data_IF_513909415805
#
_entry.id   IF_513909415805
#
_cell.length_a   1.000
_cell.length_b   1.000
_cell.length_c   1.000
_cell.angle_alpha   90.00
_cell.angle_beta   90.00
_cell.angle_gamma   90.00
#
_symmetry.space_group_name_H-M   'P 1'
#
loop_
_entity.id
_entity.type
_entity.pdbx_description
1 polymer ?
#
# COMPACT_ATOMS: atom_id res chain seq x y z
N UNK A 1 -13.70 41.60 -19.11
CA UNK A 1 -11.89 41.32 -18.47
C UNK A 1 -12.04 40.94 -17.45
N UNK A 2 -11.38 38.99 -17.39
CA UNK A 2 -10.61 38.65 -16.25
C UNK A 2 -10.08 39.55 -15.79
N UNK A 3 -9.64 39.07 -14.18
CA UNK A 3 -8.99 40.51 -13.10
C UNK A 3 -7.49 38.99 -12.77
N UNK A 4 -6.21 39.44 -12.99
CA UNK A 4 -5.41 38.10 -12.61
C UNK A 4 -5.75 38.06 -11.01
N UNK A 5 -6.63 38.20 -10.16
CA UNK A 5 -7.46 37.90 -9.01
C UNK A 5 -7.95 36.46 -9.77
N UNK A 6 -9.24 36.71 -10.29
CA UNK A 6 -9.88 35.56 -10.75
C UNK A 6 -9.29 34.53 -11.64
N UNK A 7 -7.99 34.92 -12.37
CA UNK A 7 -7.49 33.96 -12.53
C UNK A 7 -6.62 33.14 -11.70
N UNK A 8 -6.34 33.49 -10.48
CA UNK A 8 -5.39 32.67 -8.96
C UNK A 8 -6.74 32.03 -8.70
N UNK A 9 -7.86 32.42 -8.58
CA UNK A 9 -9.33 31.88 -7.98
C UNK A 9 -9.43 30.43 -8.68
N UNK A 10 -9.82 31.07 -9.83
CA UNK A 10 -9.96 29.54 -10.91
C UNK A 10 -8.82 28.88 -10.93
N UNK A 11 -7.59 29.15 -10.73
CA UNK A 11 -6.56 28.11 -10.60
C UNK A 11 -6.66 27.22 -9.15
N UNK A 12 -6.86 27.99 -8.46
CA UNK A 12 -6.63 27.29 -6.82
C UNK A 12 -8.41 26.66 -7.05
N UNK A 13 -9.39 26.43 -7.55
CA UNK A 13 -10.18 26.01 -7.91
C UNK A 13 -10.08 24.50 -8.41
N UNK A 14 -9.48 24.99 -9.27
CA UNK A 14 -9.09 23.71 -10.18
C UNK A 14 -8.18 22.60 -9.95
N UNK A 15 -7.09 23.19 -8.91
CA UNK A 15 -6.40 22.52 -7.53
C UNK A 15 -7.14 21.75 -6.62
N UNK A 16 -8.51 22.37 -5.87
CA UNK A 16 -9.20 21.97 -5.05
C UNK A 16 -10.18 20.80 -5.72
N UNK A 17 -11.00 21.08 -6.91
CA UNK A 17 -10.95 19.76 -7.77
C UNK A 17 -10.50 18.54 -8.17
N UNK A 18 -9.39 18.92 -8.74
CA UNK A 18 -8.67 18.12 -9.11
C UNK A 18 -8.49 16.78 -8.17
N UNK A 19 -8.27 17.18 -6.82
CA UNK A 19 -7.99 16.36 -5.31
C UNK A 19 -9.19 15.81 -5.20
N UNK A 20 -10.35 16.28 -5.19
CA UNK A 20 -11.59 16.00 -4.42
C UNK A 20 -12.22 15.11 -5.50
N UNK A 21 -11.62 15.07 -7.07
CA UNK A 21 -12.08 14.15 -8.29
C UNK A 21 -11.27 12.53 -7.98
N UNK A 22 -10.00 13.04 -7.35
CA UNK A 22 -9.10 11.41 -7.15
C UNK A 22 -9.10 11.06 -6.17
N UNK A 23 -10.05 11.88 -4.86
CA UNK A 23 -9.61 10.93 -3.75
C UNK A 23 -11.62 11.16 -3.07
N UNK A 24 -12.24 10.98 -4.13
CA UNK A 24 -13.28 10.58 -4.10
C UNK A 24 -13.60 8.90 -3.89
N UNK A 25 -13.09 8.01 -4.93
CA UNK A 25 -13.12 6.66 -4.73
C UNK A 25 -12.48 6.09 -3.29
N UNK A 26 -11.48 6.82 -2.67
CA UNK A 26 -11.48 6.60 -1.15
C UNK A 26 -12.25 7.31 -0.52
N UNK A 27 -13.00 7.96 -0.35
CA UNK A 27 -13.96 9.37 0.63
C UNK A 27 -14.75 8.15 0.38
N UNK A 28 -15.42 7.88 -0.74
CA UNK A 28 -16.72 6.87 -0.70
C UNK A 28 -16.48 5.35 0.19
N UNK A 29 -15.05 4.76 0.45
CA UNK A 29 -14.53 3.74 1.15
C UNK A 29 -14.44 4.26 2.56
N UNK A 30 -14.36 5.48 2.73
CA UNK A 30 -14.05 5.85 3.92
C UNK A 30 -15.59 6.34 4.85
N UNK A 31 -16.81 6.03 4.06
CA UNK A 31 -18.38 6.22 4.27
C UNK A 31 -18.50 5.20 5.14
N UNK A 32 -17.86 4.15 4.18
CA UNK A 32 -18.49 2.52 4.37
C UNK A 32 -18.73 2.18 6.02
N UNK A 33 -19.01 0.98 6.42
CA UNK A 33 -19.42 0.73 7.72
C UNK A 33 -18.69 -0.72 7.85
N UNK A 34 -18.90 -1.51 9.37
CA UNK A 34 -18.39 -2.54 9.44
C UNK A 34 -19.08 -3.87 9.14
N UNK A 35 -20.51 -3.32 9.03
CA UNK A 35 -21.39 -4.48 8.20
C UNK A 35 -21.78 -4.45 6.75
N UNK A 36 -20.83 -3.63 6.14
CA UNK A 36 -20.96 -3.26 4.83
C UNK A 36 -19.97 -2.85 4.53
N UNK A 37 -18.44 -3.67 4.59
CA UNK A 37 -16.99 -3.53 4.41
C UNK A 37 -16.88 -3.11 3.05
N UNK A 38 -15.92 -2.26 2.36
CA UNK A 38 -15.46 -2.37 1.01
C UNK A 38 -14.78 -3.90 0.45
N UNK A 39 -14.79 -4.13 -0.53
CA UNK A 39 -14.16 -5.53 -1.18
C UNK A 39 -12.78 -4.88 -1.20
N UNK A 40 -11.94 -6.14 -0.97
CA UNK A 40 -10.06 -5.55 -1.11
C UNK A 40 -10.04 -5.24 -2.98
N UNK A 41 -10.64 -5.55 -3.89
CA UNK A 41 -10.40 -4.86 -5.13
C UNK A 41 -10.80 -3.81 -5.30
N UNK A 42 -12.27 -3.40 -5.10
CA UNK A 42 -12.42 -1.91 -5.06
C UNK A 42 -11.56 -1.09 -4.35
N UNK A 43 -11.20 -1.46 -2.88
CA UNK A 43 -10.12 -0.51 -2.33
C UNK A 43 -8.60 -0.18 -3.16
N UNK A 44 -8.57 -1.83 -3.55
CA UNK A 44 -6.98 -1.55 -4.52
C UNK A 44 -7.38 -0.65 -5.46
N UNK A 45 -8.29 -0.60 -6.45
CA UNK A 45 -9.18 0.49 -7.53
C UNK A 45 -8.90 1.65 -7.19
N UNK A 46 -9.34 2.07 -6.13
CA UNK A 46 -9.47 3.71 -5.62
C UNK A 46 -7.89 3.75 -4.91
N UNK A 47 -7.57 3.15 -4.16
CA UNK A 47 -5.95 3.59 -4.29
C UNK A 47 -5.13 3.83 -5.87
N UNK A 48 -5.46 2.77 -6.71
CA UNK A 48 -4.48 2.62 -8.37
C UNK A 48 -5.33 4.25 -8.52
N UNK A 49 -6.71 4.41 -8.69
CA UNK A 49 -7.45 5.92 -9.41
C UNK A 49 -6.15 7.07 -8.44
N UNK A 50 -6.33 6.88 -7.47
CA UNK A 50 -5.58 8.15 -6.34
C UNK A 50 -4.15 8.23 -7.05
N UNK A 51 -3.16 7.01 -7.48
CA UNK A 51 -1.98 7.08 -7.86
C UNK A 51 -1.96 7.24 -9.37
N UNK A 52 -2.93 7.00 -10.18
CA UNK A 52 -3.49 6.89 -11.90
C UNK A 52 -2.96 8.85 -11.87
N UNK A 53 -3.53 9.56 -10.88
CA UNK A 53 -4.56 11.11 -11.37
C UNK A 53 -3.11 11.73 -10.63
N UNK A 54 -1.63 11.43 -9.74
CA UNK A 54 -0.80 12.27 -9.65
C UNK A 54 -0.24 13.54 -10.42
N UNK A 55 -0.10 12.52 -11.74
CA UNK A 55 0.38 13.73 -12.65
C UNK A 55 -0.30 14.88 -13.24
N UNK A 56 -1.80 14.45 -13.13
CA UNK A 56 -2.74 15.52 -13.26
C UNK A 56 -2.77 16.91 -11.95
N UNK A 57 -2.72 16.13 -10.73
CA UNK A 57 -2.91 16.76 -9.46
C UNK A 57 -1.31 17.74 -9.82
N UNK A 58 -0.09 17.64 -9.75
CA UNK A 58 1.02 17.69 -10.32
C UNK A 58 0.88 18.95 -11.17
N UNK A 59 0.48 18.76 -12.63
CA UNK A 59 -0.41 19.98 -13.79
C UNK A 59 -0.89 21.12 -13.22
N UNK A 60 -2.33 20.59 -11.96
CA UNK A 60 -3.40 21.78 -11.81
C UNK A 60 -2.13 22.90 -10.58
N UNK A 61 -1.29 22.18 -10.01
CA UNK A 61 -0.40 23.09 -9.24
C UNK A 61 0.50 23.66 -10.13
N UNK A 62 1.04 23.31 -10.39
CA UNK A 62 1.99 23.98 -12.06
C UNK A 62 0.78 25.51 -12.94
N UNK A 63 -0.23 24.64 -13.24
CA UNK A 63 -0.88 26.20 -13.76
C UNK A 63 -1.28 27.19 -12.19
N UNK A 64 -1.49 26.78 -11.47
CA UNK A 64 -1.63 27.65 -10.38
C UNK A 64 -0.03 28.19 -9.96
N UNK A 65 0.95 27.95 -10.51
CA UNK A 65 2.39 28.25 -10.13
C UNK A 65 2.29 29.52 -11.49
N UNK A 66 1.86 28.90 -12.80
CA UNK A 66 1.83 29.78 -14.02
C UNK A 66 1.44 31.00 -13.54
N UNK A 67 0.33 31.21 -12.61
CA UNK A 67 -0.89 32.44 -12.79
C UNK A 67 -0.16 33.24 -11.45
N UNK A 68 0.62 32.81 -10.48
CA UNK A 68 1.65 33.22 -9.74
C UNK A 68 2.52 34.00 -10.44
N UNK A 69 3.41 33.42 -11.46
CA UNK A 69 3.92 34.04 -12.08
C UNK A 69 3.55 35.21 -13.40
N UNK A 70 2.35 34.75 -13.51
CA UNK A 70 1.78 36.19 -14.32
C UNK A 70 1.43 37.43 -13.54
N UNK A 71 1.05 37.07 -11.80
CA UNK A 71 0.88 37.91 -11.11
C UNK A 71 1.96 38.94 -10.44
N UNK A 72 2.88 38.59 -10.91
CA UNK A 72 4.56 38.90 -10.87
C UNK A 72 5.34 38.53 -9.74
N UNK A 73 5.10 37.19 -9.23
CA UNK A 73 6.08 36.44 -8.71
C UNK A 73 6.91 36.20 -9.28
N UNK A 74 8.09 36.55 -8.82
CA UNK A 74 9.72 36.46 -9.88
C UNK A 74 9.58 34.51 -9.69
N UNK A 75 9.69 34.12 -10.84
CA UNK A 75 10.23 32.31 -10.94
C UNK A 75 11.10 32.01 -9.78
N UNK A 76 12.57 32.96 -9.64
CA UNK A 76 14.02 32.69 -8.82
C UNK A 76 13.72 32.52 -7.52
N UNK A 77 12.40 33.66 -7.10
CA UNK A 77 11.69 33.92 -5.66
C UNK A 77 11.17 32.39 -5.80
N UNK A 78 10.35 31.73 -6.59
CA UNK A 78 9.53 30.16 -6.45
C UNK A 78 10.48 29.07 -6.24
N UNK A 79 11.49 29.00 -7.03
CA UNK A 79 12.75 28.20 -7.03
C UNK A 79 13.39 27.95 -5.75
N UNK A 80 13.35 29.28 -5.12
CA UNK A 80 13.86 29.08 -3.86
C UNK A 80 13.31 28.81 -2.60
N UNK A 81 11.96 29.13 -2.43
CA UNK A 81 11.07 28.42 -1.74
C UNK A 81 10.49 27.35 -1.80
N UNK A 82 10.25 26.56 -2.82
CA UNK A 82 9.83 25.39 -3.28
C UNK A 82 11.39 24.56 -2.79
N UNK A 83 12.47 25.37 -2.81
CA UNK A 83 13.49 24.76 -2.38
C UNK A 83 14.23 23.42 -3.65
N UNK A 84 14.01 24.04 -5.25
CA UNK A 84 14.17 23.13 -6.14
C UNK A 84 15.21 24.16 -6.78
N UNK A 85 15.89 23.64 -7.81
CA UNK A 85 16.79 23.94 -8.60
C UNK A 85 15.61 25.09 -9.86
N UNK A 86 16.46 26.17 -10.18
CA UNK A 86 15.55 26.89 -10.93
C UNK A 86 15.51 26.29 -12.13
N UNK A 87 16.54 25.09 -13.30
CA UNK A 87 16.19 24.67 -14.19
C UNK A 87 15.10 23.56 -13.91
N UNK A 88 14.62 23.11 -12.82
CA UNK A 88 13.52 22.07 -12.49
C UNK A 88 12.62 22.70 -12.41
N UNK A 89 12.25 23.97 -12.31
CA UNK A 89 11.14 24.86 -12.21
C UNK A 89 11.00 25.24 -13.44
N UNK A 90 11.61 25.56 -14.02
CA UNK A 90 11.69 25.97 -16.07
C UNK A 90 10.98 24.70 -16.60
N UNK A 91 11.72 23.10 -16.39
CA UNK A 91 11.31 22.31 -16.79
C UNK A 91 9.81 21.88 -16.89
N UNK A 92 9.81 22.07 -15.37
CA UNK A 92 7.94 21.95 -14.94
C UNK A 92 7.12 22.87 -15.59
N UNK A 93 7.32 24.13 -15.45
CA UNK A 93 6.67 25.24 -15.54
C UNK A 93 6.24 25.44 -17.66
N UNK A 94 7.45 24.61 -18.37
CA UNK A 94 7.41 23.94 -19.74
C UNK A 94 6.48 23.19 -19.95
N UNK A 95 6.18 22.03 -19.22
CA UNK A 95 5.85 20.79 -19.11
C UNK A 95 4.62 20.74 -19.53
N UNK A 96 3.90 20.26 -20.67
CA UNK A 96 2.72 20.37 -21.54
C UNK A 96 1.71 19.78 -20.46
N UNK A 97 0.57 19.72 -20.50
CA UNK A 97 -0.78 18.54 -19.58
C UNK A 97 -0.86 17.62 -19.59
N UNK A 98 -0.69 16.64 -18.71
CA UNK A 98 -0.15 15.22 -18.98
C UNK A 98 -1.71 14.97 -19.78
N UNK A 99 -1.68 13.50 -20.46
CA UNK A 99 -2.53 12.97 -20.97
C UNK A 99 -3.37 12.02 -20.38
N UNK A 100 -4.52 11.89 -20.02
CA UNK A 100 -5.14 11.13 -19.42
C UNK A 100 -4.57 9.48 -19.00
N UNK A 101 -3.91 9.53 -18.25
CA UNK A 101 -3.76 8.06 -17.81
C UNK A 101 -4.56 7.07 -17.73
N UNK A 102 -4.57 5.88 -18.22
CA UNK A 102 -5.79 5.20 -17.68
C UNK A 102 -5.84 4.42 -16.29
N UNK A 103 -6.70 4.18 -15.54
CA UNK A 103 -6.87 3.43 -14.55
C UNK A 103 -6.06 2.32 -14.92
N UNK A 104 -4.89 1.86 -14.03
CA UNK A 104 -4.57 0.41 -14.04
C UNK A 104 -5.24 -0.36 -14.09
N UNK A 105 -5.34 -1.59 -15.09
CA UNK A 105 -6.49 -2.40 -14.58
C UNK A 105 -6.05 -3.33 -14.05
N UNK A 106 -7.02 -4.36 -13.18
CA UNK A 106 -7.01 -5.01 -12.33
C UNK A 106 -7.05 -6.31 -13.16
N UNK A 107 -5.95 -7.40 -12.43
CA UNK A 107 -5.50 -8.40 -13.19
C UNK A 107 -5.03 -9.56 -11.93
N UNK A 108 -6.03 -10.94 -12.63
CA UNK A 108 -6.35 -12.29 -11.65
C UNK A 108 -5.10 -12.68 -11.04
N UNK A 109 -3.84 -12.38 -11.17
CA UNK A 109 -2.29 -12.51 -11.30
C UNK A 109 -2.32 -11.59 -9.84
N UNK A 110 -3.02 -10.60 -9.39
CA UNK A 110 -2.64 -9.73 -8.37
C UNK A 110 -2.51 -10.19 -7.24
N UNK A 111 -4.04 -11.02 -6.66
CA UNK A 111 -4.59 -11.25 -5.48
C UNK A 111 -3.64 -12.71 -5.57
N UNK A 112 -3.36 -12.90 -3.65
CA UNK A 112 -3.44 -14.29 -3.02
C UNK A 112 -4.27 -14.36 -1.85
N UNK A 113 -4.74 -16.13 -2.13
CA UNK A 113 -5.53 -16.60 -1.36
C UNK A 113 -5.12 -16.21 -0.11
N UNK A 114 -6.04 -15.59 0.98
CA UNK A 114 -5.62 -15.19 2.23
C UNK A 114 -6.62 -15.74 3.26
N UNK A 115 -6.63 -15.93 4.49
CA UNK A 115 -7.47 -16.28 5.34
C UNK A 115 -8.53 -15.25 5.70
N UNK A 116 -9.92 -15.89 6.43
CA UNK A 116 -10.97 -15.10 6.45
C UNK A 116 -10.97 -14.22 7.45
N UNK A 117 -9.99 -14.35 8.64
CA UNK A 117 -9.63 -13.13 9.36
C UNK A 117 -8.90 -12.26 8.53
N UNK A 118 -7.86 -12.50 8.01
CA UNK A 118 -6.98 -11.50 7.52
C UNK A 118 -7.90 -10.46 6.51
N UNK A 119 -8.51 -11.14 5.89
CA UNK A 119 -9.39 -10.39 4.80
C UNK A 119 -10.69 -9.39 5.33
N UNK A 120 -11.53 -10.15 6.33
CA UNK A 120 -12.14 -9.28 7.47
C UNK A 120 -11.32 -8.16 8.29
N UNK A 121 -10.23 -8.41 8.39
CA UNK A 121 -9.50 -7.44 9.02
C UNK A 121 -8.96 -6.22 8.19
N UNK A 122 -8.45 -6.88 6.97
CA UNK A 122 -8.14 -5.92 6.02
C UNK A 122 -9.18 -5.06 5.41
N UNK A 123 -10.44 -5.45 5.06
CA UNK A 123 -11.25 -4.81 4.39
C UNK A 123 -12.00 -3.38 5.50
N UNK A 124 -12.42 -4.06 7.00
CA UNK A 124 -12.63 -3.37 8.16
C UNK A 124 -11.78 -2.30 8.21
N UNK A 125 -9.90 -2.47 8.46
CA UNK A 125 -9.38 -1.27 8.48
C UNK A 125 -9.04 -0.50 7.41
N UNK A 126 -9.29 -1.09 6.16
CA UNK A 126 -9.45 0.04 4.97
C UNK A 126 -10.35 1.24 5.02
N UNK A 127 -11.31 1.02 6.29
CA UNK A 127 -12.60 2.17 6.20
C UNK A 127 -11.97 3.26 6.95
N UNK A 128 -11.30 3.14 8.25
CA UNK A 128 -10.37 3.82 8.96
C UNK A 128 -9.24 4.56 8.68
N UNK A 129 -8.29 3.64 7.47
CA UNK A 129 -7.17 4.12 6.74
C UNK A 129 -7.05 5.03 5.90
N UNK A 130 -9.31 5.33 5.02
CA UNK A 130 -9.64 5.91 3.63
C UNK A 130 -9.86 7.42 4.72
N UNK A 131 -10.57 7.02 5.95
CA UNK A 131 -11.30 7.90 6.44
C UNK A 131 -9.75 9.43 7.09
N UNK A 132 -9.10 8.75 7.55
CA UNK A 132 -7.53 9.50 8.06
C UNK A 132 -6.72 9.68 6.61
N UNK A 133 -6.30 9.36 6.04
CA UNK A 133 -6.14 9.60 4.61
C UNK A 133 -7.12 10.91 4.12
N UNK A 134 -8.26 11.06 3.73
CA UNK A 134 -9.30 12.10 3.67
C UNK A 134 -9.15 12.96 4.63
N UNK A 135 -9.02 13.27 5.60
CA UNK A 135 -8.87 13.98 7.03
C UNK A 135 -6.82 14.88 7.10
N UNK A 136 -6.03 13.87 5.97
CA UNK A 136 -4.83 14.52 6.02
C UNK A 136 -4.85 15.51 4.38
N UNK A 137 -5.65 14.88 3.71
CA UNK A 137 -5.57 15.63 2.39
C UNK A 137 -6.55 16.71 2.63
N UNK A 138 -8.01 17.02 3.08
CA UNK A 138 -8.42 18.14 3.33
C UNK A 138 -7.53 18.58 4.01
N UNK A 139 -6.90 18.55 5.50
CA UNK A 139 -5.68 19.41 6.05
C UNK A 139 -4.75 20.56 4.95
N UNK A 140 -4.34 19.56 4.40
CA UNK A 140 -3.41 20.16 3.42
C UNK A 140 -3.88 20.92 2.50
N UNK A 141 -4.83 20.57 2.04
CA UNK A 141 -5.44 21.13 0.87
C UNK A 141 -6.24 22.96 1.54
N UNK A 142 -6.54 22.96 2.34
CA UNK A 142 -7.82 24.04 3.17
C UNK A 142 -7.58 25.21 2.90
N UNK A 143 -5.66 25.51 3.46
CA UNK A 143 -5.11 27.21 2.58
C UNK A 143 -5.94 27.48 1.12
N UNK A 144 -5.16 26.30 0.56
CA UNK A 144 -5.82 26.78 -1.47
C UNK A 144 -7.11 26.31 -1.27
N UNK A 145 -8.03 26.04 -0.59
CA UNK A 145 -9.56 25.87 -0.62
C UNK A 145 -10.27 27.33 -0.15
N UNK A 146 -9.48 28.09 0.93
CA UNK A 146 -9.55 29.44 0.84
C UNK A 146 -9.44 30.54 -0.21
N UNK A 147 -8.52 29.98 -0.80
CA UNK A 147 -8.42 31.31 -1.99
C UNK A 147 -8.85 31.25 -2.78
N UNK A 148 -9.45 30.08 -3.15
CA UNK A 148 -10.38 29.18 -4.65
C UNK A 148 -11.78 29.36 -4.02
N UNK A 149 -12.62 29.63 -2.85
CA UNK A 149 -13.35 30.65 -2.64
C UNK A 149 -13.30 31.96 -2.44
N UNK A 150 -12.82 32.72 -2.96
CA UNK A 150 -12.45 34.11 -2.54
C UNK A 150 -12.40 34.97 -1.31
N UNK A 151 -12.24 33.92 0.00
CA UNK A 151 -12.55 34.14 1.09
C UNK A 151 -11.37 35.10 1.38
N UNK A 152 -10.53 35.28 0.66
CA UNK A 152 -9.14 36.46 1.28
C UNK A 152 -9.77 37.31 0.48
N UNK A 153 -8.92 38.46 0.94
CA UNK A 153 -8.91 39.74 0.72
C UNK A 153 -8.20 40.25 -0.55
N UNK A 154 -8.84 40.80 -1.89
CA UNK A 154 -8.37 41.25 -3.26
C UNK A 154 -6.55 41.31 -3.54
N UNK A 155 -6.55 42.53 -2.14
CA UNK A 155 -4.40 42.33 -2.29
C UNK A 155 -3.79 41.51 -1.56
N UNK A 156 -4.53 40.86 -1.00
CA UNK A 156 -3.76 39.72 -0.41
C UNK A 156 -3.58 38.25 -1.29
N UNK A 157 -4.22 38.05 -2.32
CA UNK A 157 -4.57 36.73 -2.58
C UNK A 157 -3.42 36.35 -3.63
N UNK A 158 -2.46 37.26 -4.12
CA UNK A 158 -1.24 36.90 -4.47
C UNK A 158 -0.26 36.01 -3.87
N UNK A 159 -0.25 37.13 -2.24
CA UNK A 159 0.60 36.41 -1.46
C UNK A 159 -0.27 34.92 -0.74
N UNK A 160 -1.45 34.83 0.00
CA UNK A 160 -2.03 33.83 0.45
C UNK A 160 -2.19 32.41 -0.33
N UNK A 161 -1.91 32.63 -2.06
CA UNK A 161 -2.44 32.09 -3.09
C UNK A 161 -0.77 31.04 -3.18
N UNK A 162 0.23 31.99 -3.27
CA UNK A 162 1.57 31.95 -2.51
C UNK A 162 2.09 30.83 -1.68
N UNK A 163 1.75 31.26 -0.24
CA UNK A 163 1.72 30.72 0.65
C UNK A 163 1.05 29.19 0.86
N UNK A 164 -0.09 29.11 0.16
CA UNK A 164 -1.10 28.21 0.36
C UNK A 164 -0.39 26.96 -0.46
N UNK A 165 0.03 27.07 -1.96
CA UNK A 165 1.14 26.24 -2.54
C UNK A 165 2.31 25.73 -2.14
N UNK A 166 3.20 26.39 -1.24
CA UNK A 166 3.89 26.16 -0.28
C UNK A 166 3.46 25.42 0.85
N UNK A 167 2.55 25.53 1.17
CA UNK A 167 2.14 24.50 2.48
C UNK A 167 1.88 23.20 1.62
N UNK A 168 0.69 23.25 0.54
CA UNK A 168 0.64 21.73 0.03
C UNK A 168 2.44 21.25 -0.22
N UNK A 169 3.20 22.01 -0.61
CA UNK A 169 4.46 21.37 -1.00
C UNK A 169 5.06 21.14 0.11
N UNK A 170 4.94 21.38 0.94
CA UNK A 170 5.91 21.15 2.52
C UNK A 170 4.79 19.83 2.87
N UNK A 171 3.69 19.83 2.62
CA UNK A 171 2.92 18.69 3.27
C UNK A 171 2.47 17.22 2.46
N UNK A 172 3.70 17.50 0.93
CA UNK A 172 3.33 16.31 0.11
C UNK A 172 4.00 15.15 0.45
N UNK A 173 5.07 14.71 1.26
CA UNK A 173 5.98 13.41 2.13
C UNK A 173 4.95 12.71 3.26
N UNK A 174 4.05 13.96 3.74
CA UNK A 174 3.02 13.14 4.89
C UNK A 174 1.80 12.93 3.83
N UNK A 175 1.52 13.41 2.58
CA UNK A 175 0.12 12.76 1.76
C UNK A 175 0.86 11.82 1.20
N UNK A 176 1.69 11.69 0.66
CA UNK A 176 2.55 10.32 0.35
C UNK A 176 2.38 9.46 1.76
N UNK A 177 3.12 9.70 3.31
CA UNK A 177 2.84 8.50 3.91
C UNK A 177 1.38 7.62 4.19
N UNK A 178 -0.08 8.98 4.22
CA UNK A 178 -1.11 8.82 4.51
C UNK A 178 -1.39 7.42 3.80
N UNK A 179 -1.10 7.38 2.83
CA UNK A 179 -1.49 5.91 2.07
C UNK A 179 -0.79 4.44 2.15
N UNK A 180 0.22 4.62 3.32
CA UNK A 180 0.61 3.51 3.48
C UNK A 180 0.10 2.23 4.57
N UNK A 181 -1.05 3.12 5.66
CA UNK A 181 -1.88 2.39 6.14
C UNK A 181 -2.61 1.31 5.40
N UNK A 182 -3.45 2.26 3.88
CA UNK A 182 -3.70 1.65 2.60
C UNK A 182 -3.19 0.34 2.18
N UNK A 183 -2.24 0.73 1.78
CA UNK A 183 -1.47 -0.35 0.71
C UNK A 183 -0.82 -1.80 2.12
N UNK A 184 -1.07 -1.48 3.44
CA UNK A 184 -0.76 -2.42 4.49
C UNK A 184 -1.90 -3.21 4.19
N UNK A 185 -3.12 -2.39 4.42
CA UNK A 185 -4.55 -3.24 4.41
C UNK A 185 -4.63 -4.10 3.41
N UNK A 186 -4.19 -3.73 1.98
CA UNK A 186 -4.37 -4.06 0.59
C UNK A 186 -3.77 -5.68 0.95
N UNK A 187 -1.96 -5.67 1.27
CA UNK A 187 -1.11 -6.99 2.06
C UNK A 187 -1.88 -7.68 2.39
N UNK A 188 -2.67 -7.30 3.40
CA UNK A 188 -3.17 -7.96 4.46
C UNK A 188 -4.32 -9.25 3.66
N UNK A 189 -5.15 -7.76 3.28
CA UNK A 189 -6.25 -8.63 2.42
C UNK A 189 -5.52 -9.32 1.34
N UNK A 190 -4.58 -9.64 1.08
CA UNK A 190 -4.03 -10.24 0.27
C UNK A 190 -3.35 -9.53 -1.40
N UNK A 191 -3.49 -8.69 -1.68
CA UNK A 191 -2.80 -8.21 -2.39
C UNK A 191 -1.04 -8.40 -2.37
N UNK A 192 -0.46 -8.88 -4.17
CA UNK A 192 0.60 -9.08 -3.97
C UNK A 192 1.76 -7.92 -4.01
N UNK A 193 2.43 -7.69 -3.19
CA UNK A 193 3.50 -6.70 -2.99
C UNK A 193 4.26 -6.19 -4.50
N UNK A 194 4.80 -6.71 -5.08
CA UNK A 194 5.36 -6.75 -6.44
C UNK A 194 4.12 -5.84 -6.98
N UNK A 195 2.62 -6.35 -7.10
CA UNK A 195 1.62 -6.04 -8.29
C UNK A 195 0.92 -4.09 -7.42
N UNK A 196 2.20 -3.95 -6.22
CA UNK A 196 1.29 -2.87 -5.53
C UNK A 196 2.67 -1.79 -5.73
N UNK A 197 4.11 -2.84 -6.04
CA UNK A 197 4.92 -1.80 -6.36
C UNK A 197 5.11 -1.56 -8.14
N UNK A 198 4.88 -2.73 -8.33
CA UNK A 198 4.15 -2.20 -10.09
C UNK A 198 3.08 -0.82 -10.37
N UNK A 199 1.78 -1.27 -9.63
CA UNK A 199 0.81 -0.01 -9.55
C UNK A 199 1.20 1.11 -9.12
N UNK A 200 2.20 1.31 -7.66
CA UNK A 200 2.72 2.94 -7.69
C UNK A 200 4.06 3.14 -8.03
N UNK A 201 4.42 2.57 -9.21
CA UNK A 201 5.41 3.04 -10.38
C UNK A 201 6.99 2.92 -9.31
N UNK A 202 6.96 1.97 -8.55
CA UNK A 202 8.24 1.79 -7.52
C UNK A 202 8.75 0.53 -7.32
N UNK A 203 9.84 1.01 -7.15
CA UNK A 203 10.97 -0.58 -7.02
C UNK A 203 10.41 -1.32 -5.77
N UNK A 204 9.94 -2.03 -5.48
CA UNK A 204 10.04 -3.38 -4.54
C UNK A 204 10.57 -3.13 -3.40
N UNK A 205 11.98 -2.85 -2.85
CA UNK A 205 12.48 -2.53 -2.11
C UNK A 205 12.03 -1.00 -1.24
N UNK A 206 11.44 -0.12 -2.06
CA UNK A 206 11.24 1.07 -1.83
C UNK A 206 10.00 1.06 -1.06
N UNK A 207 9.17 0.03 -1.17
CA UNK A 207 7.91 -0.78 -1.13
C UNK A 207 7.81 -0.83 0.52
N UNK A 208 8.57 -1.96 0.11
CA UNK A 208 9.40 -3.13 1.50
C UNK A 208 9.73 -1.79 2.28
N UNK A 209 10.53 -0.80 2.42
CA UNK A 209 10.59 0.20 3.32
C UNK A 209 9.58 0.77 3.54
N UNK A 210 8.80 1.16 3.02
CA UNK A 210 7.52 2.17 3.41
C UNK A 210 6.51 1.31 4.35
N UNK A 211 6.62 0.36 3.86
CA UNK A 211 5.46 -0.75 4.82
C UNK A 211 6.49 -1.46 5.94
N UNK A 212 7.44 -1.51 5.88
CA UNK A 212 8.28 -2.38 7.47
C UNK A 212 7.64 -1.11 8.40
N UNK A 213 7.18 -0.03 8.53
CA UNK A 213 6.73 0.64 10.04
C UNK A 213 5.16 0.36 10.17
N UNK A 214 4.12 -0.81 9.08
CA UNK A 214 3.21 -0.93 9.24
C UNK A 214 2.92 -1.84 9.44
N UNK A 215 2.21 -2.52 10.78
CA UNK A 215 2.34 -3.46 11.45
C UNK A 215 1.25 -3.99 10.36
N UNK A 216 0.03 -4.12 10.02
CA UNK A 216 -0.78 -5.02 9.01
C UNK A 216 -0.38 -5.57 7.80
N UNK A 217 0.97 -4.71 7.53
CA UNK A 217 1.43 -5.18 6.21
C UNK A 217 2.38 -7.03 6.53
N UNK A 218 2.49 -6.89 7.76
CA UNK A 218 3.30 -8.31 8.39
C UNK A 218 3.01 -9.25 9.47
N UNK A 219 1.40 -8.74 9.33
CA UNK A 219 0.69 -9.60 10.49
C UNK A 219 0.44 -11.03 9.67
N UNK A 220 0.11 -11.91 10.43
CA UNK A 220 -0.21 -13.24 10.23
C UNK A 220 -1.84 -13.24 10.67
N UNK A 221 -2.40 -14.23 10.64
CA UNK A 221 -3.27 -14.51 11.36
C UNK A 221 -3.66 -14.59 12.67
N UNK A 222 -3.01 -14.91 13.17
CA UNK A 222 -2.79 -15.38 14.63
C UNK A 222 -2.57 -14.15 15.60
N UNK A 223 -2.03 -13.25 14.89
CA UNK A 223 -1.15 -11.93 15.17
C UNK A 223 -2.48 -10.93 15.13
N UNK A 224 -3.43 -11.49 14.63
CA UNK A 224 -4.67 -9.65 14.67
C UNK A 224 -5.71 -9.88 15.65
N UNK A 225 -5.94 -9.14 16.33
CA UNK A 225 -6.56 -8.93 17.59
C UNK A 225 -7.99 -7.47 16.83
N UNK A 226 -9.21 -8.07 17.18
CA UNK A 226 -10.25 -7.29 16.86
C UNK A 226 -10.60 -6.32 18.26
N UNK A 227 -10.19 -5.15 18.33
CA UNK A 227 -10.63 -4.37 19.12
C UNK A 227 -11.82 -3.82 18.79
N UNK A 228 -12.94 -4.06 18.30
CA UNK A 228 -14.20 -3.49 18.22
C UNK A 228 -14.30 -2.39 16.73
N UNK A 229 -15.33 -2.16 16.35
CA UNK A 229 -15.85 -1.07 15.75
C UNK A 229 -15.09 -1.13 14.15
N UNK A 230 -14.71 -1.70 14.08
CA UNK A 230 -13.49 -2.14 12.45
C UNK A 230 -11.82 -1.53 12.69
N UNK A 231 -11.73 -1.69 14.04
CA UNK A 231 -10.20 -1.53 14.17
C UNK A 231 -9.83 -2.70 14.99
N UNK A 232 -8.62 -2.61 14.41
CA UNK A 232 -7.44 -3.83 14.21
C UNK A 232 -5.92 -3.87 14.88
N UNK A 233 -5.93 -4.58 15.81
CA UNK A 233 -4.61 -4.28 16.32
C UNK A 233 -3.31 -5.76 15.83
N UNK A 234 -2.09 -5.36 15.99
CA UNK A 234 -0.99 -6.46 15.67
C UNK A 234 -0.50 -6.66 16.29
N UNK A 235 -0.27 -8.17 17.37
CA UNK A 235 0.03 -8.51 18.54
C UNK A 235 0.74 -9.31 18.48
N UNK A 236 1.88 -10.03 17.94
CA UNK A 236 2.76 -11.12 17.44
C UNK A 236 2.26 -12.25 18.70
N UNK A 237 2.13 -13.46 18.41
CA UNK A 237 1.35 -14.32 18.28
C UNK A 237 2.42 -15.59 18.55
N UNK A 238 2.87 -15.91 19.89
CA UNK A 238 3.62 -16.67 19.74
C UNK A 238 3.41 -18.27 19.55
N UNK A 239 3.76 -18.55 17.85
CA UNK A 239 2.94 -19.46 17.02
C UNK A 239 4.17 -19.94 16.26
N UNK A 240 4.94 -20.96 16.16
CA UNK A 240 5.64 -21.50 15.38
C UNK A 240 7.57 -21.43 15.61
N UNK A 241 7.76 -20.49 15.50
CA UNK A 241 9.53 -20.29 15.67
C UNK A 241 9.28 -19.45 16.64
N UNK A 242 8.26 -18.59 16.76
CA UNK A 242 7.98 -18.00 18.25
C UNK A 242 7.45 -18.52 19.82
N UNK A 243 6.70 -19.53 19.50
CA UNK A 243 6.67 -20.28 20.46
C UNK A 243 7.51 -20.78 21.31
N UNK A 244 7.33 -20.69 22.95
CA UNK A 244 8.57 -20.76 23.39
C UNK A 244 8.93 -22.06 23.12
N UNK A 245 9.85 -22.69 23.35
CA UNK A 245 10.74 -23.97 23.29
C UNK A 245 10.17 -24.86 24.38
N UNK A 246 8.89 -25.70 23.68
CA UNK A 246 8.40 -26.85 24.68
C UNK A 246 9.49 -27.22 25.45
N UNK A 247 10.03 -27.19 26.78
CA UNK A 247 11.04 -27.87 27.60
C UNK A 247 9.91 -29.61 27.64
N UNK A 248 10.71 -30.37 26.50
CA UNK A 248 9.95 -31.50 26.84
C UNK A 248 10.74 -32.28 28.04
N UNK A 249 9.56 -32.87 28.52
CA UNK A 249 9.14 -33.14 30.27
C UNK A 249 10.48 -34.68 29.59
N UNK A 250 11.47 -33.94 30.82
CA UNK A 250 12.93 -35.07 30.88
C UNK A 250 12.15 -36.53 31.11
N UNK A 251 11.21 -36.65 31.96
CA UNK A 251 10.81 -38.19 32.06
C UNK A 251 10.05 -38.78 30.78
N UNK A 252 9.13 -38.10 29.97
CA UNK A 252 8.53 -38.84 28.71
C UNK A 252 10.31 -38.88 27.65
N UNK A 253 10.88 -37.62 27.99
CA UNK A 253 12.29 -38.21 26.87
C UNK A 253 12.91 -39.56 27.45
N UNK A 254 13.06 -39.59 28.46
CA UNK A 254 13.74 -40.88 29.50
C UNK A 254 12.84 -42.16 28.99
N UNK A 255 11.32 -42.32 29.11
CA UNK A 255 10.63 -42.97 28.87
C UNK A 255 10.49 -43.44 27.23
N UNK A 256 10.73 -42.60 26.30
CA UNK A 256 11.05 -43.02 25.41
C UNK A 256 12.29 -43.61 24.08
N UNK A 257 13.42 -43.21 24.76
CA UNK A 257 14.81 -43.66 24.87
C UNK A 257 15.14 -44.75 25.40
N UNK A 258 14.40 -45.35 26.60
CA UNK A 258 14.69 -46.54 27.38
C UNK A 258 12.90 -47.73 26.34
N UNK A 259 12.29 -47.12 26.12
CA UNK A 259 11.40 -48.04 25.10
C UNK A 259 12.49 -48.30 23.76
N UNK A 260 12.92 -47.53 23.30
CA UNK A 260 13.85 -47.60 22.01
C UNK A 260 14.95 -48.57 22.32
N UNK A 261 15.70 -48.71 23.34
CA UNK A 261 16.57 -49.14 23.82
C UNK A 261 15.93 -50.76 23.57
N UNK A 262 14.83 -50.75 24.59
CA UNK A 262 14.50 -52.66 24.69
C UNK A 262 13.94 -53.03 23.21
N UNK A 263 13.42 -52.08 22.53
CA UNK A 263 13.00 -52.54 20.95
C UNK A 263 14.46 -52.86 20.18
N UNK A 264 15.38 -52.43 20.44
CA UNK A 264 16.89 -52.96 19.98
C UNK A 264 17.07 -54.14 20.27
N UNK A 265 16.95 -54.44 21.51
CA UNK A 265 17.32 -55.83 22.36
C UNK A 265 16.49 -56.98 21.80
N UNK A 266 14.84 -56.58 21.63
CA UNK A 266 14.26 -57.62 20.90
C UNK A 266 14.53 -57.85 19.33
N UNK A 267 15.14 -57.31 18.31
CA UNK A 267 15.14 -56.98 16.94
C UNK A 267 16.39 -57.68 16.75
N UNK A 268 17.80 -58.00 17.45
CA UNK A 268 19.00 -58.08 17.68
C UNK A 268 18.93 -59.31 16.39
N UNK A 269 19.24 -59.50 14.81
CA UNK A 269 19.10 -60.73 14.55
C UNK A 269 20.22 -61.72 14.96
N UNK A 270 19.49 -62.89 15.23
CA UNK A 270 21.01 -63.79 15.83
C UNK A 270 21.97 -64.33 14.67
N UNK A 271 23.17 -64.28 14.44
CA UNK A 271 23.88 -64.20 13.70
C UNK A 271 24.11 -65.80 13.76
N UNK A 272 23.06 -66.68 12.73
CA UNK A 272 23.26 -68.00 12.37
C UNK A 272 21.47 -68.40 12.03
N UNK A 273 21.38 -68.00 11.07
CA UNK A 273 19.98 -68.74 10.40
C UNK A 273 20.40 -68.48 8.52
N UNK A 274 20.37 -69.76 8.07
CA UNK A 274 20.56 -69.86 6.48
C UNK A 274 19.38 -69.46 6.14
N UNK A 275 19.91 -68.80 4.76
CA UNK A 275 18.83 -68.99 3.33
C UNK A 275 17.54 -69.74 3.47
N UNK A 276 16.39 -69.04 3.11
CA UNK A 276 15.39 -69.83 2.31
C UNK A 276 14.74 -68.62 1.43
N UNK A 277 14.66 -68.85 -0.15
CA UNK A 277 14.50 -67.82 -1.16
C UNK A 277 12.86 -67.70 -1.46
N UNK A 278 12.23 -66.91 -1.60
CA UNK A 278 11.16 -66.37 -2.13
C UNK A 278 11.53 -65.31 -3.23
N UNK A 279 11.29 -65.97 -4.65
CA UNK A 279 11.55 -65.02 -6.03
C UNK A 279 10.46 -64.32 -5.63
N UNK A 280 10.42 -63.04 -6.14
CA UNK A 280 9.43 -61.99 -6.60
C UNK A 280 9.28 -61.73 -8.11
N UNK A 281 8.15 -61.97 -8.24
CA UNK A 281 7.71 -61.55 -9.99
C UNK A 281 7.86 -60.36 -10.16
N UNK A 282 8.31 -60.28 -11.33
CA UNK A 282 9.20 -58.32 -11.74
C UNK A 282 7.87 -58.13 -13.03
N UNK A 283 7.15 -56.93 -12.65
CA UNK A 283 5.93 -56.51 -13.25
C UNK A 283 6.78 -55.74 -14.49
N UNK A 284 6.25 -56.00 -15.60
CA UNK A 284 6.95 -55.58 -16.90
C UNK A 284 6.43 -53.79 -17.38
N UNK A 285 7.54 -52.88 -17.45
CA UNK A 285 7.73 -52.02 -16.85
C UNK A 285 7.13 -51.22 -18.91
N UNK A 286 6.45 -50.19 -18.64
CA UNK A 286 5.86 -49.17 -19.65
C UNK A 286 6.28 -48.22 -19.93
N UNK A 287 6.98 -47.61 -20.60
CA UNK A 287 8.45 -46.49 -20.62
C UNK A 287 9.28 -47.03 -20.92
N UNK A 288 9.96 -46.98 -21.93
CA UNK A 288 10.15 -46.21 -23.24
C UNK A 288 11.13 -46.37 -24.11
N UNK A 289 10.82 -46.64 -25.24
CA UNK A 289 11.70 -46.97 -26.25
C UNK A 289 11.28 -45.90 -27.93
N UNK A 290 11.88 -44.83 -28.03
CA UNK A 290 11.13 -44.10 -28.88
C UNK A 290 12.41 -42.79 -29.38
N UNK A 291 13.31 -43.25 -29.32
CA UNK A 291 14.53 -42.63 -29.78
C UNK A 291 15.86 -43.17 -30.32
N UNK A 292 16.18 -43.81 -31.84
CA UNK A 292 17.21 -43.36 -32.79
C UNK A 292 17.12 -44.26 -33.53
N UNK A 293 17.20 -43.66 -34.89
CA UNK A 293 17.27 -43.48 -36.15
C UNK A 293 16.70 -43.06 -36.98
#
# INVERSE_FOLDING_TARGET
>A
MTTQTDCIITAADAVVHAHADALAPLTAIGRGTVEDPPTVEASLAAALHLIAAKPALDAAVTDLLRELIDAGVRESKLARLLSIRSSTLTDRLAASAPTAVPVPELHYGMFRRKDKVSRRAARESMIAAARDLGRTYAAALRPISTVSQGSVPEAAVVDEALEAVLHLHRSRSALDAALDPILAALVLGGVRRMSLAEGLGVHATTLQRRLAGQPLAHARHADLRDEGEGKWSVIRAEVGRYAPAQELDKAVVQAAVNEAITGIQETAPTRGAREDSVTVPQSPSQFSDGLAR
#
